data_IF_555862970479
#
_entry.id   IF_555862970479
#
_cell.length_a   1.000
_cell.length_b   1.000
_cell.length_c   1.000
_cell.angle_alpha   90.00
_cell.angle_beta   90.00
_cell.angle_gamma   90.00
#
_symmetry.space_group_name_H-M   'P 1'
#
loop_
_entity.id
_entity.type
_entity.pdbx_description
1 polymer ?
#
# COMPACT_ATOMS: atom_id res chain seq x y z
N UNK A 1 63.78 23.46 -8.86
CA UNK A 1 62.51 23.84 -9.23
C UNK A 1 61.24 23.37 -9.08
N UNK A 2 61.06 21.92 -8.68
CA UNK A 2 59.94 22.12 -8.43
C UNK A 2 58.51 21.79 -9.04
N UNK A 3 58.37 20.37 -9.48
CA UNK A 3 57.35 19.72 -10.11
C UNK A 3 56.01 19.59 -9.16
N UNK A 4 54.65 20.23 -9.02
CA UNK A 4 54.12 19.93 -8.32
C UNK A 4 53.09 19.01 -8.78
N UNK A 5 53.01 17.89 -8.36
CA UNK A 5 51.93 16.87 -7.75
C UNK A 5 50.87 17.38 -7.54
N UNK A 6 49.70 17.34 -7.89
CA UNK A 6 48.29 17.75 -7.51
C UNK A 6 47.99 15.83 -7.32
N UNK A 7 47.73 16.08 -5.92
CA UNK A 7 47.11 15.18 -5.75
C UNK A 7 45.76 14.60 -6.23
N UNK A 8 45.61 13.44 -6.62
CA UNK A 8 44.03 12.85 -6.73
C UNK A 8 43.70 12.51 -5.33
N UNK A 9 42.49 13.59 -5.04
CA UNK A 9 41.60 12.82 -3.82
C UNK A 9 40.46 12.19 -4.22
N UNK A 10 40.79 11.25 -4.35
CA UNK A 10 40.00 10.32 -4.81
C UNK A 10 38.96 9.82 -3.55
N UNK A 11 38.19 10.86 -3.31
CA UNK A 11 37.20 10.75 -2.08
C UNK A 11 36.59 9.51 -2.10
N UNK A 12 37.11 8.11 -1.55
CA UNK A 12 36.33 6.52 -1.30
C UNK A 12 34.83 7.68 -0.53
N UNK A 13 33.50 7.29 -1.07
CA UNK A 13 32.50 7.39 -0.39
C UNK A 13 32.41 6.24 0.70
N UNK A 14 32.39 6.15 1.73
CA UNK A 14 31.62 5.10 2.33
C UNK A 14 30.72 4.40 2.13
N UNK A 15 30.80 3.05 1.68
CA UNK A 15 29.76 2.39 1.00
C UNK A 15 28.80 2.24 2.31
N UNK A 16 27.75 2.85 2.47
CA UNK A 16 26.69 2.55 3.38
C UNK A 16 26.14 0.99 3.35
N UNK A 17 26.14 0.37 4.51
CA UNK A 17 25.96 -1.06 4.68
C UNK A 17 24.35 -1.12 4.41
N UNK A 18 24.49 -2.25 3.28
CA UNK A 18 22.70 -2.11 3.17
C UNK A 18 21.53 -2.73 4.46
N UNK A 19 20.95 -1.50 4.59
CA UNK A 19 19.62 -1.96 5.60
C UNK A 19 19.38 -3.19 5.61
N UNK A 20 18.87 -4.01 6.31
CA UNK A 20 18.02 -5.36 6.37
C UNK A 20 16.82 -5.30 5.49
N UNK A 21 16.62 -5.70 4.45
CA UNK A 21 15.32 -5.55 3.75
C UNK A 21 14.28 -6.14 4.71
N UNK A 22 13.25 -5.91 5.47
CA UNK A 22 12.15 -6.09 6.09
C UNK A 22 11.82 -7.28 5.11
N UNK A 23 11.39 -8.32 5.78
CA UNK A 23 10.25 -8.76 4.86
C UNK A 23 9.38 -8.31 4.72
N UNK A 24 7.89 -8.19 3.68
CA UNK A 24 6.71 -7.90 3.43
C UNK A 24 6.19 -8.83 4.51
N UNK A 25 5.10 -8.11 5.54
CA UNK A 25 4.21 -9.02 6.51
C UNK A 25 2.92 -9.38 5.03
N UNK A 26 2.37 -10.75 5.53
CA UNK A 26 0.92 -10.93 4.70
C UNK A 26 0.10 -9.22 4.96
N UNK A 27 -0.49 -9.02 3.29
CA UNK A 27 -1.27 -7.84 2.85
C UNK A 27 -0.48 -6.76 3.74
N UNK A 28 0.80 -6.47 3.39
CA UNK A 28 1.09 -4.97 3.16
C UNK A 28 0.45 -4.34 2.28
N UNK A 29 0.81 -5.08 0.83
CA UNK A 29 0.39 -4.36 -0.45
C UNK A 29 -1.21 -4.17 -0.30
N UNK A 30 -1.99 -4.88 0.41
CA UNK A 30 -3.76 -4.87 0.26
C UNK A 30 -3.64 -3.33 1.03
N UNK A 31 -2.56 -3.37 2.33
CA UNK A 31 -3.03 -2.55 3.30
C UNK A 31 -2.43 -1.45 2.46
N UNK A 32 -1.44 -0.93 1.39
CA UNK A 32 -0.98 0.04 0.86
C UNK A 32 -2.22 0.44 0.15
N UNK A 33 -2.96 -0.28 -0.54
CA UNK A 33 -3.79 0.04 -1.65
C UNK A 33 -4.78 0.49 -0.66
N UNK A 34 -5.62 -0.07 0.12
CA UNK A 34 -6.47 0.67 1.02
C UNK A 34 -6.21 1.67 1.52
N UNK A 35 -5.21 2.51 2.46
CA UNK A 35 -4.64 3.13 2.78
C UNK A 35 -4.57 4.55 1.56
N UNK A 36 -3.99 4.48 0.50
CA UNK A 36 -4.27 5.06 -0.72
C UNK A 36 -5.44 5.54 -0.82
N UNK A 37 -6.52 4.39 -1.22
CA UNK A 37 -8.13 4.64 -1.60
C UNK A 37 -8.94 5.58 -0.65
N UNK A 38 -8.23 5.07 0.67
CA UNK A 38 -9.21 5.95 1.53
C UNK A 38 -8.41 7.38 2.15
N UNK A 39 -7.37 7.53 1.55
CA UNK A 39 -6.81 9.35 1.74
C UNK A 39 -7.69 9.69 0.40
N UNK A 40 -7.86 9.15 -0.92
CA UNK A 40 -8.25 9.27 -1.94
C UNK A 40 -9.81 9.73 -2.12
N UNK A 41 -10.70 8.94 -1.17
CA UNK A 41 -11.83 9.24 -1.09
C UNK A 41 -12.07 10.19 -0.08
N UNK A 42 -11.24 10.31 0.91
CA UNK A 42 -11.24 11.98 1.76
C UNK A 42 -11.05 13.56 1.18
N UNK A 43 -10.18 12.99 0.05
CA UNK A 43 -10.24 13.91 -0.85
C UNK A 43 -11.23 14.24 -1.64
N UNK A 44 -11.65 13.82 -2.35
CA UNK A 44 -12.97 13.72 -2.93
C UNK A 44 -14.01 12.86 -2.63
N UNK A 45 -14.67 13.54 -1.71
CA UNK A 45 -16.22 12.72 -1.28
C UNK A 45 -16.99 12.43 -2.11
N UNK A 46 -16.91 12.43 -3.56
CA UNK A 46 -18.02 11.50 -4.45
C UNK A 46 -17.18 11.84 -5.87
N UNK A 47 -16.34 10.78 -5.80
CA UNK A 47 -15.54 10.46 -7.21
C UNK A 47 -16.13 10.07 -8.38
N UNK A 48 -15.70 10.61 -9.65
CA UNK A 48 -16.78 10.65 -10.51
C UNK A 48 -16.21 9.08 -11.20
N UNK A 49 -17.20 8.96 -12.29
CA UNK A 49 -16.94 7.37 -12.79
C UNK A 49 -15.29 7.05 -13.04
N UNK A 50 -14.57 8.19 -13.75
CA UNK A 50 -13.30 7.61 -14.21
C UNK A 50 -12.61 7.16 -12.88
N UNK A 51 -13.05 8.06 -11.76
CA UNK A 51 -12.19 8.48 -10.28
C UNK A 51 -12.20 7.03 -9.55
N UNK A 52 -13.50 6.36 -9.92
CA UNK A 52 -14.06 5.29 -8.99
C UNK A 52 -13.35 3.73 -9.95
N UNK A 53 -13.09 3.88 -10.97
CA UNK A 53 -12.53 2.96 -11.78
C UNK A 53 -10.85 2.77 -11.64
N UNK A 54 -10.65 3.77 -11.17
CA UNK A 54 -9.21 3.87 -10.83
C UNK A 54 -8.83 3.22 -9.30
N UNK A 55 -9.84 3.78 -8.54
CA UNK A 55 -9.99 3.37 -7.08
C UNK A 55 -10.04 2.01 -6.81
N UNK A 56 -11.59 1.71 -7.44
CA UNK A 56 -11.15 -0.64 -8.02
C UNK A 56 -10.07 -0.66 -8.50
N UNK A 57 -9.12 -0.11 -9.38
CA UNK A 57 -8.04 -0.75 -9.77
C UNK A 57 -7.15 -1.16 -9.22
N UNK A 58 -6.78 0.02 -8.18
CA UNK A 58 -5.89 -0.19 -6.80
C UNK A 58 -6.23 -1.34 -5.91
N UNK A 59 -7.35 -1.36 -5.77
CA UNK A 59 -7.79 -2.08 -4.58
C UNK A 59 -8.35 -3.51 -5.40
N UNK A 60 -7.95 -3.94 -6.55
CA UNK A 60 -8.03 -5.20 -7.22
C UNK A 60 -6.74 -5.70 -7.51
N UNK A 61 -5.46 -4.49 -7.71
CA UNK A 61 -4.55 -4.84 -7.52
C UNK A 61 -3.94 -5.40 -6.13
N UNK A 62 -4.15 -4.52 -5.03
CA UNK A 62 -3.59 -5.25 -3.87
C UNK A 62 -4.24 -6.21 -3.83
N UNK A 63 -6.06 -7.38 -3.86
CA UNK A 63 -6.11 -8.40 -3.93
C UNK A 63 -5.29 -9.39 -4.87
N UNK A 64 -5.20 -8.72 -6.23
CA UNK A 64 -4.23 -10.20 -6.92
C UNK A 64 -3.21 -10.17 -6.39
N UNK A 65 -2.11 -9.31 -5.81
CA UNK A 65 -0.99 -9.50 -4.75
C UNK A 65 -1.20 -10.35 -3.83
N UNK A 66 -2.04 -10.40 -3.27
CA UNK A 66 -2.54 -10.57 -1.41
C UNK A 66 -2.51 -12.61 -2.09
N UNK A 67 -3.13 -12.94 -3.17
CA UNK A 67 -3.18 -14.14 -4.16
C UNK A 67 -2.50 -14.43 -4.76
N UNK A 68 -1.42 -13.79 -5.12
CA UNK A 68 -0.23 -14.16 -5.68
C UNK A 68 0.73 -14.55 -4.77
N UNK A 69 0.86 -13.99 -3.09
CA UNK A 69 1.66 -14.36 -2.67
C UNK A 69 1.46 -15.79 -1.35
N UNK A 70 0.07 -16.10 -1.80
CA UNK A 70 -0.96 -16.78 -1.09
C UNK A 70 -0.81 -16.42 0.48
N UNK A 71 -1.23 -15.06 0.36
CA UNK A 71 -1.84 -14.17 1.43
C UNK A 71 -3.33 -14.35 2.16
N UNK A 72 -4.05 -14.41 0.98
CA UNK A 72 -5.49 -14.30 1.05
C UNK A 72 -6.33 -15.04 2.27
N UNK A 73 -5.71 -16.65 2.58
CA UNK A 73 -6.39 -17.50 4.00
C UNK A 73 -5.89 -16.87 4.67
N UNK A 74 -4.85 -16.00 5.03
CA UNK A 74 -4.43 -15.04 6.47
C UNK A 74 -5.28 -13.97 7.11
N UNK A 75 -5.51 -13.11 5.86
CA UNK A 75 -6.09 -12.18 6.18
C UNK A 75 -7.45 -11.88 5.25
N UNK A 76 -8.35 -13.11 5.57
CA UNK A 76 -9.60 -13.27 5.00
C UNK A 76 -10.51 -12.16 5.11
N UNK A 77 -10.46 -11.73 6.17
CA UNK A 77 -11.55 -10.82 6.81
C UNK A 77 -11.13 -9.41 6.36
N UNK A 78 -10.30 -8.76 6.01
CA UNK A 78 -9.39 -7.94 4.98
C UNK A 78 -9.82 -8.28 3.88
N UNK A 79 -9.53 -9.32 3.18
CA UNK A 79 -10.23 -9.52 1.78
C UNK A 79 -11.91 -9.74 1.73
N UNK A 80 -12.15 -9.92 2.39
CA UNK A 80 -13.79 -9.92 2.48
C UNK A 80 -14.47 -8.13 2.53
N UNK A 81 -14.01 -7.83 3.37
CA UNK A 81 -14.14 -5.82 3.59
C UNK A 81 -13.42 -5.68 2.09
N UNK A 82 -12.64 -5.52 1.48
CA UNK A 82 -12.12 -4.80 0.26
C UNK A 82 -12.90 -5.14 -0.66
N UNK A 83 -14.02 -6.42 -1.05
CA UNK A 83 -14.74 -6.71 -1.56
C UNK A 83 -16.11 -6.07 -1.85
N UNK A 84 -16.57 -5.86 -0.23
CA UNK A 84 -17.41 -5.09 -0.15
C UNK A 84 -16.89 -3.50 -0.44
N UNK A 85 -16.25 -2.99 -0.11
CA UNK A 85 -15.91 -1.79 -0.75
C UNK A 85 -16.01 -1.62 -2.11
N UNK A 86 -15.30 -2.50 -2.85
CA UNK A 86 -15.68 -2.40 -4.34
C UNK A 86 -17.00 -2.39 -4.69
N UNK A 87 -17.82 -3.12 -4.39
CA UNK A 87 -19.32 -3.16 -4.04
C UNK A 87 -19.88 -1.88 -4.10
N UNK A 88 -19.75 -1.30 -2.93
CA UNK A 88 -20.23 0.63 -2.89
C UNK A 88 -19.35 1.33 -3.66
N UNK A 89 -18.17 0.99 -4.12
CA UNK A 89 -17.66 1.86 -5.29
C UNK A 89 -18.52 1.94 -6.56
N UNK A 90 -18.93 0.60 -7.19
CA UNK A 90 -19.61 0.11 -7.50
C UNK A 90 -21.25 0.73 -8.25
N UNK A 91 -21.59 0.91 -6.77
CA UNK A 91 -23.07 1.21 -6.44
C UNK A 91 -23.36 3.16 -6.65
N UNK A 92 -21.87 3.83 -6.73
CA UNK A 92 -21.87 5.23 -5.98
C UNK A 92 -22.29 5.66 -4.84
N UNK A 93 -21.34 4.31 -4.00
CA UNK A 93 -21.64 4.67 -2.27
C UNK A 93 -20.27 4.98 -1.74
N UNK A 94 -19.78 6.36 -1.73
CA UNK A 94 -18.49 6.33 -1.14
C UNK A 94 -18.56 6.17 0.37
N UNK A 95 -19.32 6.38 1.12
CA UNK A 95 -19.45 6.45 2.73
C UNK A 95 -19.32 4.85 2.73
N UNK A 96 -20.21 3.81 2.50
CA UNK A 96 -20.26 2.28 2.30
C UNK A 96 -19.15 1.87 2.12
N UNK A 97 -18.60 2.46 1.13
CA UNK A 97 -16.85 2.35 0.55
C UNK A 97 -15.75 2.63 1.49
N UNK A 98 -15.57 3.60 1.95
CA UNK A 98 -15.00 3.82 3.72
C UNK A 98 -14.91 3.16 4.70
N UNK A 99 -16.69 3.18 5.03
CA UNK A 99 -16.52 1.87 6.02
C UNK A 99 -15.82 0.90 5.78
N UNK A 100 -15.84 0.25 4.58
CA UNK A 100 -15.82 -1.15 4.42
C UNK A 100 -14.00 -0.91 4.38
N UNK A 101 -13.75 -0.27 3.91
CA UNK A 101 -12.05 -0.23 3.81
C UNK A 101 -11.46 0.41 5.32
N UNK A 102 -11.96 1.04 6.09
CA UNK A 102 -11.28 1.68 7.30
C UNK A 102 -11.59 -0.18 8.14
N UNK A 103 -12.94 -0.77 7.71
CA UNK A 103 -12.55 -2.33 8.64
C UNK A 103 -11.49 -3.37 7.93
N UNK A 104 -11.14 -3.23 6.70
CA UNK A 104 -10.25 -3.87 5.88
C UNK A 104 -9.02 -3.33 6.60
N UNK A 105 -8.63 -2.05 7.25
CA UNK A 105 -7.30 -1.50 7.60
C UNK A 105 -7.09 -2.01 9.13
N UNK A 106 -8.00 -1.97 9.81
CA UNK A 106 -8.31 -2.93 11.05
C UNK A 106 -8.04 -4.19 11.07
N UNK A 107 -8.41 -5.28 10.15
CA UNK A 107 -8.13 -6.07 10.07
C UNK A 107 -6.48 -6.53 9.20
N UNK A 108 -5.87 -5.65 8.88
CA UNK A 108 -4.83 -5.48 8.19
C UNK A 108 -3.77 -4.70 9.25
N UNK A 109 -4.04 -4.83 10.26
CA UNK A 109 -3.11 -3.97 11.61
C UNK A 109 -2.46 -4.85 11.85
N UNK A 110 -1.54 -4.88 12.29
CA UNK A 110 -0.26 -6.16 12.96
C UNK A 110 -0.67 -6.14 14.57
N UNK A 111 -0.88 -7.33 15.13
CA UNK A 111 -1.57 -7.26 16.03
C UNK A 111 -0.13 -6.42 17.38
N UNK A 112 -1.37 -6.30 18.22
CA UNK A 112 -0.93 -5.55 19.20
C UNK A 112 -0.21 -6.41 20.08
N UNK A 113 1.14 -6.25 20.25
CA UNK A 113 1.99 -6.99 21.57
C UNK A 113 1.17 -6.40 22.52
N UNK A 114 1.08 -7.72 23.22
CA UNK A 114 0.19 -7.44 24.61
C UNK A 114 0.98 -7.79 25.78
#
# INVERSE_FOLDING_TARGET
MAKQRLSEDVQRQPHADPTPRRRPRPGDRLRQAVDTVLVELAADGNPDGPARHRLDDLLVSGLAWAAATGDTCRIEHAVHAVRDARTHLADADPDGARTALLTAREDLAPPVAR
#
